data_IF_364202745053
#
_entry.id   IF_364202745053
#
_cell.length_a   1.000
_cell.length_b   1.000
_cell.length_c   1.000
_cell.angle_alpha   90.00
_cell.angle_beta   90.00
_cell.angle_gamma   90.00
#
_symmetry.space_group_name_H-M   'P 1'
#
loop_
_entity.id
_entity.type
_entity.pdbx_description
1 polymer ?
#
# COMPACT_ATOMS: atom_id res chain seq x y z
N UNK A 1 -2.19 -7.23 -1.77
CA UNK A 1 -1.80 -5.73 -2.38
C UNK A 1 -1.24 -4.74 -0.91
N UNK A 2 -0.17 -5.04 -0.78
CA UNK A 2 0.02 -3.63 0.43
C UNK A 2 0.82 -2.71 0.10
N UNK A 3 1.33 -1.45 0.43
CA UNK A 3 2.28 -0.98 0.28
C UNK A 3 3.69 -0.84 0.90
N UNK A 4 3.14 -1.46 2.56
CA UNK A 4 4.76 -1.23 3.18
C UNK A 4 3.60 -1.77 4.68
N UNK A 5 4.23 -3.09 5.25
CA UNK A 5 3.85 -3.48 6.50
C UNK A 5 5.03 -3.04 7.08
N UNK A 6 4.27 -2.61 8.71
CA UNK A 6 4.95 -2.08 9.72
C UNK A 6 4.80 -2.96 10.80
N UNK A 7 6.28 -2.90 11.59
CA UNK A 7 6.26 -4.09 12.66
C UNK A 7 5.82 -3.55 14.20
N UNK A 8 5.44 -4.63 14.53
CA UNK A 8 4.89 -4.42 15.76
C UNK A 8 6.07 -4.16 16.93
N UNK A 9 5.60 -3.73 18.26
CA UNK A 9 6.39 -3.93 18.91
C UNK A 9 6.70 -5.37 19.91
N UNK A 10 7.16 -5.08 20.52
CA UNK A 10 8.39 -6.67 21.00
C UNK A 10 6.88 -7.10 21.73
N UNK A 11 6.49 -9.18 21.55
CA UNK A 11 5.37 -9.45 22.15
C UNK A 11 4.03 -8.98 21.65
N UNK A 12 4.10 -7.99 20.61
CA UNK A 12 2.78 -7.76 19.65
C UNK A 12 2.18 -6.67 19.90
N UNK A 13 0.97 -5.82 18.90
CA UNK A 13 0.50 -4.67 18.94
C UNK A 13 -0.05 -4.16 20.28
N UNK A 14 -0.65 -5.45 21.39
CA UNK A 14 -1.76 -6.09 21.63
C UNK A 14 -1.26 -5.20 23.25
N UNK A 15 0.50 -5.56 23.30
CA UNK A 15 0.91 -5.33 24.82
C UNK A 15 1.15 -4.13 24.91
N UNK A 16 1.51 -3.32 23.95
CA UNK A 16 2.00 -1.81 23.75
C UNK A 16 1.56 -1.47 22.24
N UNK A 17 0.13 -0.77 23.09
CA UNK A 17 -0.47 0.02 22.04
C UNK A 17 0.41 1.15 21.91
N UNK A 18 0.36 2.12 22.87
CA UNK A 18 0.90 3.37 22.69
C UNK A 18 2.65 3.40 21.79
N UNK A 19 3.43 2.18 21.96
CA UNK A 19 4.62 2.27 21.38
C UNK A 19 3.97 1.96 19.54
N UNK A 20 2.97 0.79 19.63
CA UNK A 20 2.68 0.94 18.20
C UNK A 20 1.52 1.86 17.35
N UNK A 21 0.79 2.84 18.16
CA UNK A 21 0.82 4.13 17.43
C UNK A 21 1.61 4.98 17.31
N UNK A 22 2.33 5.15 17.51
CA UNK A 22 3.83 5.82 17.36
C UNK A 22 4.26 5.61 16.17
N UNK A 23 4.62 4.19 15.70
CA UNK A 23 4.65 3.67 14.66
C UNK A 23 3.90 3.88 13.32
N UNK A 24 2.34 3.70 13.82
CA UNK A 24 1.62 3.82 12.75
C UNK A 24 1.27 4.96 12.72
N UNK A 25 1.51 5.64 13.47
CA UNK A 25 1.64 7.39 12.68
C UNK A 25 2.66 7.88 11.73
N UNK A 26 3.87 7.23 12.12
CA UNK A 26 4.96 7.42 11.52
C UNK A 26 4.67 7.02 10.33
N UNK A 27 4.66 5.45 10.11
CA UNK A 27 4.44 4.87 8.96
C UNK A 27 3.14 5.82 7.52
N UNK A 28 2.01 6.15 8.28
CA UNK A 28 0.92 7.07 7.97
C UNK A 28 1.42 8.07 7.09
N UNK A 29 2.35 8.85 8.25
CA UNK A 29 3.07 10.57 7.75
C UNK A 29 3.72 10.41 6.55
N UNK A 30 4.62 9.09 6.88
CA UNK A 30 5.50 8.84 5.29
C UNK A 30 4.78 8.78 4.13
N UNK A 31 3.79 7.67 4.51
CA UNK A 31 2.33 7.59 2.87
C UNK A 31 1.83 8.61 2.57
N UNK A 32 1.50 9.59 3.32
CA UNK A 32 1.21 10.72 3.54
C UNK A 32 1.50 11.81 2.14
N UNK A 33 3.59 12.23 3.02
CA UNK A 33 3.72 12.60 2.35
C UNK A 33 4.02 12.65 0.49
N UNK A 34 4.33 10.78 0.42
CA UNK A 34 4.35 10.53 -0.77
C UNK A 34 3.50 11.32 -2.03
N UNK A 35 2.22 11.17 -1.20
CA UNK A 35 1.29 11.41 -2.11
C UNK A 35 0.39 13.19 -2.62
N UNK A 36 0.50 13.83 -0.94
CA UNK A 36 0.51 14.75 -0.39
C UNK A 36 0.30 16.35 -1.51
N UNK A 37 1.84 15.83 -1.76
CA UNK A 37 2.25 17.19 -2.84
C UNK A 37 1.44 17.23 -4.27
N UNK A 38 1.00 15.99 -4.73
CA UNK A 38 0.41 15.62 -5.78
C UNK A 38 -0.91 16.36 -6.43
N UNK A 39 -0.90 16.60 -7.57
CA UNK A 39 -2.42 17.29 -7.91
C UNK A 39 -3.15 16.27 -8.14
N UNK A 40 -4.22 16.77 -8.14
CA UNK A 40 -5.80 15.83 -8.34
C UNK A 40 -5.43 14.77 -9.56
N UNK A 41 -5.07 15.14 -10.89
CA UNK A 41 -5.15 14.33 -11.94
C UNK A 41 -4.21 13.46 -11.90
N UNK A 42 -2.46 13.96 -11.00
CA UNK A 42 -1.90 12.61 -10.92
C UNK A 42 -2.21 12.15 -10.12
N UNK A 43 -2.49 12.08 -8.94
CA UNK A 43 -3.40 10.93 -8.03
C UNK A 43 -4.48 10.21 -8.86
N UNK A 44 -5.29 10.65 -9.44
CA UNK A 44 -6.45 9.74 -10.06
C UNK A 44 -5.62 8.47 -10.64
N UNK A 45 -4.38 9.39 -11.69
CA UNK A 45 -4.04 8.67 -12.72
C UNK A 45 -2.79 7.72 -12.32
N UNK A 46 -2.30 7.58 -10.99
CA UNK A 46 -1.25 6.74 -10.51
C UNK A 46 -2.14 5.82 -9.90
N UNK A 47 -3.41 5.81 -9.23
CA UNK A 47 -4.03 5.36 -8.41
C UNK A 47 -4.65 4.20 -9.91
N UNK A 48 -5.32 4.61 -10.68
CA UNK A 48 -5.32 4.29 -11.71
C UNK A 48 -4.77 2.78 -12.56
N UNK A 49 -3.17 3.12 -12.74
CA UNK A 49 -2.40 2.51 -12.98
C UNK A 49 -2.19 1.74 -12.21
N UNK A 50 -1.78 1.97 -10.95
CA UNK A 50 -1.89 0.89 -9.80
C UNK A 50 -2.47 -0.14 -9.55
N UNK A 51 -3.99 -0.28 -9.88
CA UNK A 51 -5.24 -0.70 -9.40
C UNK A 51 -5.18 -1.52 -11.19
N UNK A 52 -5.05 -1.32 -12.31
CA UNK A 52 -4.99 -1.97 -13.30
C UNK A 52 -3.40 -3.15 -13.68
N UNK A 53 -2.46 -2.22 -12.69
CA UNK A 53 -1.39 -3.52 -12.85
C UNK A 53 -1.53 -4.59 -11.42
N UNK A 54 -2.60 -4.87 -10.63
CA UNK A 54 -3.03 -5.64 -10.44
C UNK A 54 -3.59 -7.16 -11.02
N UNK A 55 -3.23 -8.25 -10.64
CA UNK A 55 -3.83 -9.21 -11.19
C UNK A 55 -2.48 -10.09 -12.30
N UNK A 56 -1.93 -11.22 -12.49
CA UNK A 56 -1.49 -11.61 -13.28
C UNK A 56 -2.31 -12.87 -13.58
N UNK A 57 -2.88 -12.77 -14.88
CA UNK A 57 -3.86 -14.00 -15.83
C UNK A 57 -3.20 -14.22 -16.83
N UNK A 58 -2.76 -15.92 -16.76
CA UNK A 58 -2.53 -16.61 -17.90
C UNK A 58 -3.95 -16.90 -18.68
N UNK A 59 -4.12 -16.38 -19.42
CA UNK A 59 -5.00 -16.94 -20.97
C UNK A 59 -4.83 -18.03 -21.09
N UNK A 60 -5.53 -19.15 -20.61
CA UNK A 60 -5.38 -20.96 -21.00
C UNK A 60 -6.09 -20.90 -21.87
N UNK A 61 -6.57 -20.16 -22.68
CA UNK A 61 -7.47 -20.37 -24.35
C UNK A 61 -7.13 -19.69 -25.24
N UNK A 62 -5.43 -19.54 -25.91
CA UNK A 62 -5.36 -18.82 -27.45
C UNK A 62 -3.75 -18.88 -27.42
N UNK A 63 -3.67 -20.28 -28.16
CA UNK A 63 -2.79 -20.68 -29.20
C UNK A 63 -2.88 -22.30 -29.39
N UNK A 64 -4.43 -22.42 -29.73
CA UNK A 64 -4.35 -23.64 -30.60
C UNK A 64 -4.29 -23.52 -32.15
N UNK A 65 -3.14 -23.32 -32.49
CA UNK A 65 -3.22 -23.08 -33.85
C UNK A 65 -1.81 -24.11 -34.71
#
# INVERSE_FOLDING_TARGET
>A
MVDKIVNEPVGGAHRDPRQMAAFLKRALNDAFRQVGDLKVKDLLERRYERIKGYGRFTDTKADSK
#
